data_IF_611681811476
#
_entry.id   IF_611681811476
#
_cell.length_a   1.000
_cell.length_b   1.000
_cell.length_c   1.000
_cell.angle_alpha   90.00
_cell.angle_beta   90.00
_cell.angle_gamma   90.00
#
_symmetry.space_group_name_H-M   'P 1'
#
loop_
_entity.id
_entity.type
_entity.pdbx_description
1 polymer ?
#
# COMPACT_ATOMS: atom_id res chain seq x y z
N UNK A 1 -12.87 8.62 20.63
CA UNK A 1 -12.82 7.86 19.49
C UNK A 1 -12.25 7.27 18.89
N UNK A 2 -11.72 6.23 18.59
CA UNK A 2 -11.15 5.23 18.03
C UNK A 2 -10.00 5.79 16.90
N UNK A 3 -9.01 6.09 17.06
CA UNK A 3 -8.37 7.07 16.04
C UNK A 3 -7.87 5.79 14.79
N UNK A 4 -7.69 5.24 15.18
CA UNK A 4 -7.65 4.07 13.99
C UNK A 4 -8.52 3.84 13.34
N UNK A 5 -9.58 3.68 13.60
CA UNK A 5 -10.46 3.49 13.09
C UNK A 5 -11.18 4.78 12.16
N UNK A 6 -11.21 6.09 12.89
CA UNK A 6 -10.91 7.42 12.19
C UNK A 6 -10.02 7.43 10.94
N UNK A 7 -8.91 6.49 11.03
CA UNK A 7 -7.71 7.15 9.85
C UNK A 7 -8.22 6.29 8.89
N UNK A 8 -8.73 4.68 9.24
CA UNK A 8 -9.13 4.16 8.44
C UNK A 8 -10.25 4.62 7.41
N UNK A 9 -11.38 5.53 7.91
CA UNK A 9 -12.06 5.79 7.29
C UNK A 9 -11.87 7.49 6.20
N UNK A 10 -11.30 7.61 6.92
CA UNK A 10 -10.33 9.05 6.06
C UNK A 10 -9.96 8.25 4.91
N UNK A 11 -9.22 7.21 4.80
CA UNK A 11 -8.31 6.85 4.03
C UNK A 11 -9.58 6.38 3.14
N UNK A 12 -10.63 5.28 3.19
CA UNK A 12 -11.51 4.70 2.96
C UNK A 12 -11.69 5.92 1.68
N UNK A 13 -12.82 7.34 2.45
CA UNK A 13 -13.92 7.83 2.11
C UNK A 13 -12.69 9.06 0.61
N UNK A 14 -11.21 9.13 1.04
CA UNK A 14 -10.37 9.67 0.31
C UNK A 14 -10.18 8.97 -1.37
N UNK A 15 -10.30 7.45 -0.84
CA UNK A 15 -9.71 6.69 -2.24
C UNK A 15 -11.60 6.58 -3.08
N UNK A 16 -12.45 6.93 -2.13
CA UNK A 16 -13.89 6.22 -2.72
C UNK A 16 -13.66 7.86 -3.96
N UNK A 17 -13.29 9.00 -2.84
CA UNK A 17 -13.46 10.06 -4.09
C UNK A 17 -12.53 10.77 -4.73
N UNK A 18 -11.38 9.64 -4.90
CA UNK A 18 -10.50 9.83 -5.77
C UNK A 18 -10.68 8.98 -6.93
N UNK A 19 -11.21 8.27 -6.78
CA UNK A 19 -11.87 6.60 -7.75
C UNK A 19 -12.95 7.71 -8.75
N UNK A 20 -14.04 8.11 -7.85
CA UNK A 20 -14.96 8.89 -8.99
C UNK A 20 -14.73 9.74 -9.92
N UNK A 21 -13.41 10.62 -9.22
CA UNK A 21 -13.03 11.78 -10.03
C UNK A 21 -12.28 11.34 -11.42
N UNK A 22 -11.98 9.90 -11.79
CA UNK A 22 -11.34 9.63 -12.77
C UNK A 22 -12.10 9.33 -14.01
N UNK A 23 -11.48 10.18 -14.86
CA UNK A 23 -12.19 9.97 -16.28
C UNK A 23 -12.77 8.68 -16.73
N UNK A 24 -13.85 8.72 -17.92
CA UNK A 24 -14.41 7.03 -18.64
C UNK A 24 -13.27 7.02 -19.23
N UNK A 25 -12.40 6.82 -19.82
CA UNK A 25 -11.17 6.81 -20.88
C UNK A 25 -10.05 5.72 -19.82
N UNK A 26 -9.49 6.32 -18.50
CA UNK A 26 -8.66 6.01 -17.83
C UNK A 26 -9.18 5.19 -16.71
N UNK A 27 -10.41 5.21 -16.61
CA UNK A 27 -11.63 3.88 -15.61
C UNK A 27 -11.60 2.49 -16.52
N UNK A 28 -11.51 2.93 -17.85
CA UNK A 28 -12.00 1.36 -18.70
C UNK A 28 -10.46 0.53 -19.26
N UNK A 29 -9.45 1.68 -18.75
CA UNK A 29 -8.11 0.82 -19.09
C UNK A 29 -7.38 0.50 -18.17
N UNK A 30 -7.78 1.01 -16.49
CA UNK A 30 -7.12 0.56 -15.22
C UNK A 30 -7.31 -1.06 -15.40
N UNK A 31 -6.35 -1.63 -14.75
CA UNK A 31 -6.38 -3.23 -14.87
C UNK A 31 -5.79 -3.48 -12.90
N UNK A 32 -5.25 -2.78 -12.56
CA UNK A 32 -5.05 -2.94 -10.99
C UNK A 32 -5.02 -1.85 -10.43
N UNK A 33 -5.33 -1.51 -9.11
CA UNK A 33 -4.73 0.02 -8.07
C UNK A 33 -3.62 -0.78 -7.42
N UNK A 34 -2.65 0.03 -6.88
CA UNK A 34 -1.47 -0.11 -5.98
C UNK A 34 -2.29 0.98 -4.47
N UNK A 35 -1.72 -0.15 -2.82
CA UNK A 35 -2.07 0.64 -2.12
C UNK A 35 -0.12 -0.02 -1.31
N UNK A 36 0.31 1.36 -1.71
CA UNK A 36 2.06 1.17 -1.76
C UNK A 36 2.25 1.74 0.14
N UNK A 37 2.18 0.91 0.23
CA UNK A 37 2.68 1.07 1.78
C UNK A 37 4.14 1.09 2.32
N UNK A 38 4.62 2.16 3.06
CA UNK A 38 6.05 2.83 3.12
C UNK A 38 6.61 3.17 4.57
N UNK A 39 7.60 2.86 5.35
CA UNK A 39 7.95 3.38 6.36
C UNK A 39 8.02 1.56 7.38
N UNK A 40 8.67 0.94 6.55
CA UNK A 40 9.17 -0.62 7.34
C UNK A 40 10.32 -0.20 7.59
N UNK A 41 11.25 0.42 7.40
CA UNK A 41 12.79 1.16 7.13
C UNK A 41 12.49 2.82 8.09
N UNK A 42 11.80 3.51 7.48
CA UNK A 42 11.42 4.48 8.50
C UNK A 42 10.55 5.00 9.11
N UNK A 43 10.89 6.09 10.33
CA UNK A 43 10.08 6.82 11.40
C UNK A 43 8.56 6.60 11.37
N UNK A 44 8.14 6.71 9.89
CA UNK A 44 6.70 7.07 10.13
C UNK A 44 6.21 6.39 8.68
N UNK A 45 4.78 5.52 8.75
CA UNK A 45 4.41 4.61 7.57
C UNK A 45 3.74 5.69 7.03
N UNK A 46 3.71 5.59 5.72
CA UNK A 46 2.86 6.30 4.39
C UNK A 46 2.29 5.76 3.69
N UNK A 47 1.24 5.91 2.67
CA UNK A 47 0.32 5.52 1.88
C UNK A 47 0.36 6.40 1.12
N UNK A 48 0.87 5.72 -0.46
CA UNK A 48 0.14 6.07 -2.12
C UNK A 48 -0.61 5.44 -2.42
N UNK A 49 -1.58 5.41 -2.82
CA UNK A 49 -2.87 4.97 -3.27
C UNK A 49 -2.52 5.29 -5.15
N UNK A 50 -2.75 4.45 -5.98
CA UNK A 50 -2.03 4.75 -6.93
C UNK A 50 -2.83 3.42 -8.19
N UNK A 51 -2.53 3.87 -9.74
CA UNK A 51 -3.50 2.19 -10.32
C UNK A 51 -2.39 2.18 -11.55
N UNK A 52 -2.75 1.18 -12.08
CA UNK A 52 -2.15 0.89 -13.87
C UNK A 52 -2.35 0.39 -14.68
N UNK A 53 -2.54 0.63 -16.09
CA UNK A 53 -3.47 0.69 -17.01
C UNK A 53 -2.49 -0.32 -18.41
N UNK A 54 -3.78 -0.65 -18.74
CA UNK A 54 -3.27 -1.86 -19.80
C UNK A 54 -2.61 -0.58 -20.71
N UNK A 55 -2.32 0.61 -21.27
CA UNK A 55 -1.79 1.25 -21.87
C UNK A 55 -0.29 1.78 -21.54
N UNK A 56 -0.28 1.54 -20.16
CA UNK A 56 1.01 1.85 -19.49
C UNK A 56 1.97 0.37 -19.41
N UNK A 57 1.39 -0.71 -19.51
CA UNK A 57 1.39 -1.87 -19.20
C UNK A 57 2.04 -2.58 -20.70
N UNK A 58 1.54 -2.25 -22.02
CA UNK A 58 1.86 -2.31 -23.30
C UNK A 58 2.91 -1.77 -23.52
N UNK A 59 3.35 -0.21 -23.45
CA UNK A 59 4.62 0.57 -23.26
C UNK A 59 5.25 0.02 -22.78
N UNK A 60 5.45 -0.21 -21.94
CA UNK A 60 6.30 -1.29 -21.25
C UNK A 60 7.19 -2.84 -21.53
N UNK A 61 6.29 -3.38 -22.19
CA UNK A 61 6.83 -4.56 -22.48
C UNK A 61 7.97 -5.07 -23.26
N UNK A 62 8.65 -5.30 -23.47
CA UNK A 62 10.25 -5.97 -23.91
C UNK A 62 11.06 -5.04 -23.35
N UNK A 63 10.72 -3.79 -22.11
CA UNK A 63 11.84 -2.95 -21.73
C UNK A 63 12.54 -3.72 -20.29
N UNK A 64 11.69 -4.85 -19.67
CA UNK A 64 12.05 -5.67 -18.96
C UNK A 64 12.86 -6.85 -19.02
N UNK A 65 13.86 -7.22 -17.49
CA UNK A 65 14.70 -7.73 -17.90
C UNK A 65 14.16 -9.18 -17.69
N UNK A 66 12.97 -9.41 -17.39
CA UNK A 66 12.65 -11.17 -17.14
C UNK A 66 11.41 -11.24 -17.42
N UNK A 67 10.86 -11.24 -18.90
CA UNK A 67 9.46 -10.95 -19.07
C UNK A 67 8.83 -10.11 -19.22
N UNK A 68 7.90 -10.06 -19.94
CA UNK A 68 6.45 -9.25 -20.01
C UNK A 68 5.41 -9.03 -18.95
N UNK A 69 5.82 -10.36 -18.35
CA UNK A 69 4.73 -10.25 -16.99
C UNK A 69 5.39 -9.56 -15.59
N UNK A 70 6.72 -9.06 -15.92
CA UNK A 70 7.67 -8.12 -15.06
C UNK A 70 6.69 -6.81 -15.40
N UNK A 71 6.56 -6.70 -16.38
CA UNK A 71 5.79 -4.97 -17.08
C UNK A 71 4.85 -4.66 -16.15
N UNK A 72 3.96 -6.04 -16.04
CA UNK A 72 2.50 -5.93 -15.95
C UNK A 72 2.96 -5.82 -14.03
N UNK A 73 3.51 -6.86 -13.36
CA UNK A 73 3.23 -6.93 -11.97
C UNK A 73 4.24 -6.03 -11.09
N UNK A 74 5.61 -5.34 -11.93
CA UNK A 74 6.44 -4.66 -10.90
C UNK A 74 6.14 -3.21 -11.05
N UNK A 75 6.19 -2.97 -9.90
CA UNK A 75 5.53 -1.23 -9.52
C UNK A 75 6.72 -0.92 -10.22
N UNK A 76 8.26 -0.45 -10.29
CA UNK A 76 8.85 0.03 -10.85
C UNK A 76 8.51 0.37 -12.11
N UNK A 77 7.49 -0.40 -12.92
CA UNK A 77 7.45 0.07 -14.34
C UNK A 77 5.84 0.76 -14.66
N UNK A 78 5.66 0.59 -13.19
CA UNK A 78 3.73 1.44 -13.17
C UNK A 78 4.27 3.30 -13.42
N UNK A 79 2.92 3.68 -13.59
CA UNK A 79 3.01 5.09 -13.80
C UNK A 79 3.28 5.75 -12.24
N UNK A 80 3.60 5.35 -11.47
CA UNK A 80 3.56 5.54 -9.68
C UNK A 80 2.88 7.32 -9.52
N UNK A 81 4.05 8.58 -9.49
CA UNK A 81 3.07 9.91 -9.13
C UNK A 81 2.35 10.21 -10.38
N UNK A 82 2.13 9.72 -11.52
CA UNK A 82 1.48 10.03 -12.90
C UNK A 82 0.34 9.73 -12.85
N UNK A 83 0.07 8.63 -11.67
CA UNK A 83 -1.55 8.01 -11.61
C UNK A 83 -1.40 8.09 -9.65
N UNK A 84 -1.05 9.13 -9.16
CA UNK A 84 -1.45 9.13 -7.63
C UNK A 84 -2.72 9.79 -7.73
N UNK A 85 -3.47 8.85 -6.54
CA UNK A 85 -4.83 8.84 -6.57
C UNK A 85 -5.08 9.56 -5.11
N UNK A 86 -3.98 9.23 -4.07
CA UNK A 86 -4.08 9.47 -2.81
C UNK A 86 -2.52 9.64 -1.90
N UNK A 87 -1.91 10.40 -1.42
CA UNK A 87 -1.23 10.38 -0.82
C UNK A 87 -1.04 10.61 0.86
N UNK A 88 -0.75 9.67 1.72
CA UNK A 88 -0.73 10.12 3.12
C UNK A 88 0.46 9.54 3.98
N UNK A 89 0.92 10.90 4.76
CA UNK A 89 1.68 10.61 4.74
C UNK A 89 2.08 12.07 6.19
N UNK A 90 3.24 11.63 7.16
CA UNK A 90 2.96 12.59 8.47
C UNK A 90 3.65 13.65 7.75
N UNK A 91 4.66 13.36 6.50
CA UNK A 91 5.14 14.86 6.10
C UNK A 91 4.04 15.95 5.32
N UNK A 92 2.81 15.17 4.50
CA UNK A 92 1.93 15.53 4.16
C UNK A 92 0.93 16.24 5.46
N UNK A 93 0.88 16.41 6.64
CA UNK A 93 0.08 17.16 7.71
C UNK A 93 -1.13 16.44 8.18
N UNK A 94 -1.13 14.72 7.61
CA UNK A 94 -2.33 14.18 7.76
C UNK A 94 -2.50 14.09 9.03
N UNK A 95 -3.70 14.44 9.67
CA UNK A 95 -4.25 15.04 10.86
C UNK A 95 -4.45 13.73 11.70
N UNK A 96 -5.54 13.26 10.66
CA UNK A 96 -5.99 11.47 11.13
C UNK A 96 -4.88 10.85 11.47
N UNK A 97 -3.85 10.55 10.88
CA UNK A 97 -2.69 9.67 10.99
C UNK A 97 -1.84 10.36 12.32
N UNK A 98 -1.88 11.56 12.69
CA UNK A 98 -1.00 12.19 13.69
C UNK A 98 -1.75 11.55 14.92
N UNK A 99 -3.29 11.80 14.45
CA UNK A 99 -3.77 11.62 15.68
C UNK A 99 -3.93 10.23 16.19
N UNK A 100 -3.76 9.46 15.32
CA UNK A 100 -3.58 7.95 15.52
C UNK A 100 -1.82 7.61 16.44
N UNK A 101 -1.00 8.17 15.58
CA UNK A 101 0.37 7.56 16.11
C UNK A 101 0.50 8.50 17.27
N UNK A 102 -0.45 9.78 17.93
CA UNK A 102 -0.44 10.11 18.90
C UNK A 102 -1.24 9.35 20.14
N UNK A 103 -1.88 8.29 19.65
CA UNK A 103 -2.71 8.23 20.49
C UNK A 103 -2.13 6.62 20.72
N UNK A 104 -1.89 5.76 19.89
CA UNK A 104 -0.90 4.48 19.92
C UNK A 104 -0.12 4.05 20.93
N UNK A 105 -0.41 2.79 21.82
CA UNK A 105 0.48 2.71 22.47
C UNK A 105 1.90 2.34 22.62
N UNK A 106 2.02 1.98 21.08
CA UNK A 106 3.28 1.31 20.15
C UNK A 106 3.77 2.63 18.96
N UNK A 107 3.36 4.10 19.24
CA UNK A 107 4.04 4.82 18.58
C UNK A 107 5.19 5.46 19.18
N UNK A 108 6.23 5.93 18.39
CA UNK A 108 7.21 6.97 18.92
C UNK A 108 7.06 8.78 18.38
N UNK A 109 7.56 9.52 18.89
CA UNK A 109 7.75 10.99 19.02
C UNK A 109 8.88 11.10 18.03
N UNK A 110 8.97 12.06 17.26
CA UNK A 110 10.38 12.58 16.50
C UNK A 110 11.42 12.30 17.40
N UNK A 111 11.35 12.70 18.45
CA UNK A 111 12.66 12.84 19.58
C UNK A 111 13.03 11.95 19.81
N UNK A 112 12.27 10.74 20.31
CA UNK A 112 12.14 9.31 20.51
C UNK A 112 13.19 8.70 19.70
N UNK A 113 12.96 8.90 18.34
CA UNK A 113 13.16 8.57 16.84
C UNK A 113 14.88 8.86 16.81
N UNK A 114 14.83 10.31 16.79
CA UNK A 114 16.52 11.21 16.54
C UNK A 114 17.52 10.53 17.71
N UNK A 115 16.78 10.39 18.62
CA UNK A 115 17.32 9.54 19.98
C UNK A 115 17.92 8.19 19.81
N UNK A 116 17.30 7.34 19.02
CA UNK A 116 17.92 6.12 18.61
C UNK A 116 19.27 5.87 17.77
N UNK A 117 19.46 7.34 17.03
CA UNK A 117 20.38 7.47 16.41
C UNK A 117 21.69 7.92 16.96
N UNK A 118 21.32 8.90 17.85
CA UNK A 118 22.20 9.24 18.86
C UNK A 118 22.80 9.25 20.45
N UNK A 119 22.48 7.65 20.28
CA UNK A 119 23.32 7.06 21.41
C UNK A 119 24.04 5.68 21.05
N UNK A 120 25.39 5.59 21.83
CA UNK A 120 25.92 4.38 21.61
C UNK A 120 25.54 3.57 22.45
N UNK A 121 24.41 3.03 22.93
CA UNK A 121 23.65 2.15 23.83
C UNK A 121 22.94 1.28 23.11
N UNK A 122 23.59 0.18 22.59
CA UNK A 122 22.75 -0.97 22.00
C UNK A 122 21.80 -1.89 22.50
N UNK A 123 21.71 -1.40 23.60
CA UNK A 123 20.09 -2.14 24.68
C UNK A 123 18.94 -1.01 24.49
N UNK A 124 19.06 0.15 24.48
CA UNK A 124 17.29 0.77 24.37
C UNK A 124 16.50 0.80 22.78
N UNK A 125 17.36 0.66 21.49
CA UNK A 125 16.82 0.18 20.65
C UNK A 125 15.91 -0.94 20.49
N UNK A 126 15.82 -2.13 21.30
CA UNK A 126 15.07 -2.98 21.02
C UNK A 126 13.96 -3.11 21.78
N UNK A 127 13.38 -2.29 22.39
CA UNK A 127 12.11 -2.01 22.82
C UNK A 127 11.44 -1.14 21.95
N UNK A 128 12.33 -0.16 20.83
CA UNK A 128 11.64 0.33 20.16
C UNK A 128 11.35 0.70 18.74
N UNK A 129 12.46 -0.97 18.65
CA UNK A 129 12.11 -1.58 16.80
C UNK A 129 10.63 -2.19 17.03
N UNK A 130 10.32 -2.77 18.59
CA UNK A 130 9.53 -3.82 18.31
C UNK A 130 8.72 -2.69 18.24
N UNK A 131 8.17 -1.56 18.92
CA UNK A 131 6.70 -0.83 18.93
C UNK A 131 6.61 -0.07 17.38
N UNK A 132 7.84 0.09 16.86
CA UNK A 132 7.58 0.46 15.42
C UNK A 132 6.94 -0.56 14.51
N UNK A 133 7.80 -1.61 15.06
CA UNK A 133 6.98 -2.76 14.26
C UNK A 133 5.88 -3.34 14.33
N UNK A 134 5.55 -3.08 15.71
CA UNK A 134 3.74 -2.78 15.88
C UNK A 134 2.87 -1.99 15.17
N UNK A 135 3.43 -0.92 15.08
CA UNK A 135 3.08 0.47 14.51
C UNK A 135 2.53 -0.30 13.39
N UNK A 136 3.49 -0.57 12.64
CA UNK A 136 3.49 -0.96 11.11
C UNK A 136 2.83 -2.07 10.48
N UNK A 137 2.49 -3.37 11.67
CA UNK A 137 1.99 -4.12 11.34
C UNK A 137 0.27 -3.93 11.01
N UNK A 138 0.26 -3.00 12.80
CA UNK A 138 -1.49 -2.65 12.83
C UNK A 138 -1.68 -1.45 11.31
N UNK A 139 -0.83 -0.43 10.97
CA UNK A 139 -0.77 0.45 9.77
C UNK A 139 -1.24 -0.61 8.21
N UNK A 140 -0.34 -1.65 8.18
CA UNK A 140 -0.93 -2.98 7.23
C UNK A 140 -2.18 -2.96 7.10
N UNK A 141 -2.45 -3.65 8.25
CA UNK A 141 -3.49 -4.38 8.90
C UNK A 141 -4.94 -3.88 8.57
N UNK A 142 -4.69 -2.07 8.63
CA UNK A 142 -5.64 -0.99 8.69
C UNK A 142 -6.34 -0.94 6.82
N UNK A 143 -4.83 -1.32 5.96
CA UNK A 143 -5.15 -0.99 4.60
C UNK A 143 -5.29 -2.37 4.36
N UNK A 144 -5.56 -3.35 4.74
CA UNK A 144 -5.68 -4.31 4.17
C UNK A 144 -7.40 -4.43 4.52
N UNK A 145 -8.00 -3.53 5.52
CA UNK A 145 -9.20 -3.92 6.14
C UNK A 145 -9.93 -2.45 5.00
N UNK A 146 -9.54 -1.47 4.68
CA UNK A 146 -9.88 -0.22 4.00
C UNK A 146 -9.84 -0.71 2.84
N UNK A 147 -8.99 -2.11 1.76
CA UNK A 147 -9.28 -2.57 0.76
C UNK A 147 -10.46 -3.57 0.70
N UNK A 148 -10.50 -4.20 1.61
CA UNK A 148 -11.89 -5.42 1.81
C UNK A 148 -13.12 -4.45 2.17
N UNK A 149 -12.90 -3.50 2.66
CA UNK A 149 -14.02 -2.51 2.84
C UNK A 149 -14.60 -1.86 1.27
N UNK A 150 -13.91 -1.42 0.31
CA UNK A 150 -13.63 -1.26 -1.00
C UNK A 150 -14.50 -2.50 -1.63
N UNK A 151 -14.19 -3.73 -1.81
CA UNK A 151 -14.82 -4.54 -2.09
C UNK A 151 -16.02 -5.01 -1.78
N UNK A 152 -16.52 -4.61 -0.20
CA UNK A 152 -17.68 -5.40 0.45
C UNK A 152 -18.69 -4.11 0.14
N UNK A 153 -18.26 -3.13 -0.03
CA UNK A 153 -19.29 -1.73 -0.49
C UNK A 153 -19.42 -1.67 -2.02
N UNK A 154 -18.91 -2.59 -3.06
CA UNK A 154 -19.46 -2.45 -3.99
C UNK A 154 -18.32 -1.39 -4.70
N UNK A 155 -17.23 -0.63 -4.48
CA UNK A 155 -16.73 0.55 -4.80
C UNK A 155 -16.32 -0.07 -5.75
N UNK A 156 -14.89 -1.10 -5.90
CA UNK A 156 -14.39 -1.04 -6.97
C UNK A 156 -14.65 -1.60 -8.02
N UNK A 157 -15.75 -2.00 -8.35
CA UNK A 157 -16.92 -3.01 -9.14
C UNK A 157 -17.62 -1.67 -9.63
N UNK A 158 -18.19 -0.93 -9.31
CA UNK A 158 -18.91 0.21 -9.31
C UNK A 158 -18.16 1.44 -10.35
N UNK A 159 -17.00 1.63 -10.13
CA UNK A 159 -15.98 2.11 -10.39
C UNK A 159 -15.50 1.85 -12.07
N UNK A 160 -15.26 0.43 -11.64
CA UNK A 160 -14.63 -0.08 -12.61
C UNK A 160 -15.21 -0.73 -13.90
N UNK A 161 -16.84 -1.76 -13.56
CA UNK A 161 -17.61 -2.33 -14.07
C UNK A 161 -17.04 -3.51 -13.97
N UNK A 162 -16.12 -3.86 -13.33
CA UNK A 162 -15.66 -5.16 -12.49
C UNK A 162 -14.91 -4.71 -11.29
N UNK A 163 -14.27 -6.29 -10.25
CA UNK A 163 -13.77 -5.82 -9.25
C UNK A 163 -12.46 -6.52 -10.15
N UNK A 164 -11.45 -5.26 -9.84
CA UNK A 164 -9.84 -5.76 -10.24
C UNK A 164 -9.00 -6.10 -9.03
N UNK A 165 -8.12 -6.46 -9.11
CA UNK A 165 -7.20 -6.48 -8.00
C UNK A 165 -6.21 -4.99 -7.29
N UNK A 166 -6.42 -4.96 -5.85
CA UNK A 166 -5.41 -4.00 -5.57
C UNK A 166 -4.62 -4.71 -4.63
N UNK A 167 -3.40 -4.51 -5.22
CA UNK A 167 -1.97 -4.67 -4.49
C UNK A 167 -1.60 -3.96 -3.14
N UNK A 168 -1.84 -4.91 -1.98
CA UNK A 168 -1.30 -4.15 -0.14
C UNK A 168 -0.05 -4.55 -0.94
N UNK A 169 1.47 -3.50 -0.81
CA UNK A 169 2.49 -3.71 -0.87
C UNK A 169 3.78 -3.00 -0.49
N UNK A 170 5.01 -3.36 -0.67
CA UNK A 170 5.71 -2.67 -0.25
C UNK A 170 6.79 -2.58 -2.05
N UNK A 171 8.01 -1.60 -1.69
CA UNK A 171 8.84 -1.77 -2.79
C UNK A 171 9.27 -3.20 -3.50
N UNK A 172 9.70 -4.14 -2.53
CA UNK A 172 9.64 -5.26 -2.71
C UNK A 172 8.69 -6.50 -2.60
N UNK A 173 8.99 -7.45 -3.71
CA UNK A 173 7.87 -8.55 -3.17
C UNK A 173 7.90 -9.91 -2.92
N UNK A 174 8.63 -9.79 -0.99
CA UNK A 174 8.50 -11.16 -0.61
C UNK A 174 7.28 -12.05 0.23
N UNK A 175 7.32 -12.56 0.86
CA UNK A 175 6.04 -13.64 1.62
C UNK A 175 5.47 -12.56 2.25
N UNK A 176 5.54 -11.66 2.95
CA UNK A 176 4.66 -10.91 3.39
C UNK A 176 3.47 -10.06 2.61
N UNK A 177 4.33 -8.86 2.15
CA UNK A 177 3.33 -8.17 0.50
C UNK A 177 2.24 -8.74 0.04
N UNK A 178 3.22 -9.96 -0.44
CA UNK A 178 2.50 -11.30 -1.13
C UNK A 178 0.82 -11.74 -0.42
N UNK A 179 1.46 -12.06 0.94
CA UNK A 179 0.19 -12.29 1.87
C UNK A 179 -1.02 -11.17 2.15
N UNK A 180 -0.45 -9.92 2.20
CA UNK A 180 -1.09 -8.86 2.25
C UNK A 180 -2.49 -9.10 1.08
N UNK A 181 -1.82 -8.65 0.27
CA UNK A 181 -2.26 -8.71 -1.38
C UNK A 181 -3.48 -9.94 -1.32
N UNK A 182 -3.14 -11.16 -0.84
CA UNK A 182 -4.05 -12.19 -1.09
C UNK A 182 -5.05 -12.16 0.04
N UNK A 183 -4.82 -11.56 1.21
CA UNK A 183 -5.67 -11.28 2.45
C UNK A 183 -6.67 -10.27 1.85
N UNK A 184 -6.43 -9.09 1.60
CA UNK A 184 -7.14 -7.53 1.03
C UNK A 184 -8.31 -8.20 -0.10
N UNK A 185 -7.95 -9.08 -0.88
CA UNK A 185 -8.41 -9.13 -2.26
C UNK A 185 -9.67 -10.47 -1.90
N UNK A 186 -10.93 -10.50 -2.95
CA UNK A 186 -11.79 -11.74 -2.80
C UNK A 186 -11.12 -12.62 -3.58
N UNK A 187 -11.28 -13.96 -3.17
CA UNK A 187 -10.53 -15.33 -3.23
C UNK A 187 -10.07 -15.61 -4.94
N UNK A 188 -8.72 -15.24 -5.53
CA UNK A 188 -8.62 -16.05 -6.88
C UNK A 188 -8.43 -14.53 -7.49
N UNK A 189 -8.86 -13.54 -7.10
CA UNK A 189 -8.76 -11.94 -8.03
C UNK A 189 -7.24 -11.50 -7.94
N UNK A 190 -6.39 -11.98 -7.39
CA UNK A 190 -5.10 -11.48 -7.37
C UNK A 190 -4.30 -12.31 -7.61
N UNK A 191 -4.43 -13.62 -8.33
CA UNK A 191 -3.81 -15.09 -8.50
C UNK A 191 -2.55 -14.53 -9.87
N UNK A 192 -3.26 -14.22 -10.61
CA UNK A 192 -2.14 -13.59 -11.87
C UNK A 192 -1.14 -12.92 -11.42
N UNK A 193 -1.24 -12.06 -10.47
CA UNK A 193 0.33 -11.09 -9.51
C UNK A 193 0.73 -12.15 -8.69
N UNK A 194 0.18 -12.70 -7.71
CA UNK A 194 0.70 -14.01 -6.71
C UNK A 194 1.22 -14.91 -7.14
N UNK A 195 0.91 -15.69 -8.34
CA UNK A 195 1.87 -16.64 -9.21
C UNK A 195 2.55 -16.33 -9.14
N UNK A 196 2.69 -14.71 -10.59
CA UNK A 196 4.05 -14.79 -10.90
C UNK A 196 5.50 -14.30 -9.86
N UNK A 197 5.12 -13.71 -8.80
CA UNK A 197 6.16 -13.21 -7.85
C UNK A 197 6.54 -14.90 -6.99
N UNK A 198 5.16 -15.93 -7.15
CA UNK A 198 5.58 -16.92 -6.25
C UNK A 198 6.41 -17.61 -7.35
N UNK A 199 6.50 -17.33 -8.33
CA UNK A 199 7.15 -18.58 -9.31
C UNK A 199 8.63 -18.02 -9.38
N UNK A 200 8.94 -16.67 -9.06
CA UNK A 200 10.32 -16.00 -9.22
C UNK A 200 11.41 -16.53 -8.11
N UNK A 201 10.83 -16.92 -7.33
CA UNK A 201 11.37 -17.57 -5.99
C UNK A 201 11.56 -18.46 -5.88
N UNK A 202 11.05 -19.87 -7.12
CA UNK A 202 10.76 -20.96 -7.40
C UNK A 202 11.98 -21.52 -8.56
N UNK A 203 12.48 -20.12 -8.86
CA UNK A 203 13.54 -20.78 -9.88
C UNK A 203 14.84 -19.61 -9.54
N UNK A 204 15.05 -19.64 -8.16
CA UNK A 204 16.78 -19.89 -7.94
C UNK A 204 17.26 -20.73 -6.96
#
# INVERSE_FOLDING_TARGET
MDTQQAFADMVFQKTVAALAGLSEEIRDDVYALSFWVRGGDEWLPGLSVSYNTCEQFEGKKGKTLNQDDEAKWNYAYWLQDEAELLGVDAYRNNQELQAWLASAPFAYTEEQYEAMFDGDDEDESSGTDKKSNEFYQAFVETQIAVVQRLFAEGVIAGTFGKNIPVLVHELEYYDAPLLWTERANPEGLADEFLSYWRSQWRSQ
#
